data_IF_497028121460
#
_entry.id   IF_497028121460
#
_cell.length_a   1.000
_cell.length_b   1.000
_cell.length_c   1.000
_cell.angle_alpha   90.00
_cell.angle_beta   90.00
_cell.angle_gamma   90.00
#
_symmetry.space_group_name_H-M   'P 1'
#
loop_
_entity.id
_entity.type
_entity.pdbx_description
1 polymer ?
#
# COMPACT_ATOMS: atom_id res chain seq x y z
N UNK A 1 -27.93 32.00 48.09
CA UNK A 1 -27.76 30.91 47.59
C UNK A 1 -27.01 30.87 46.14
N UNK A 2 -25.51 30.04 46.64
CA UNK A 2 -24.53 30.13 45.21
C UNK A 2 -24.82 28.48 44.81
N UNK A 3 -24.98 28.75 43.29
CA UNK A 3 -24.82 27.56 42.51
C UNK A 3 -23.16 27.74 41.44
N UNK A 4 -22.58 26.52 42.23
CA UNK A 4 -21.09 26.83 41.92
C UNK A 4 -21.19 26.21 40.09
N UNK A 5 -20.55 26.84 38.92
CA UNK A 5 -20.48 25.50 38.18
C UNK A 5 -19.47 24.93 38.42
N UNK A 6 -19.35 24.18 37.78
CA UNK A 6 -18.48 22.55 37.42
C UNK A 6 -18.26 22.67 35.99
N UNK A 7 -16.56 23.42 35.48
CA UNK A 7 -16.52 22.96 33.93
C UNK A 7 -15.93 20.93 34.15
N UNK A 8 -16.90 20.58 33.35
CA UNK A 8 -16.61 19.61 33.13
C UNK A 8 -15.57 19.03 31.67
N UNK A 9 -14.58 18.40 32.24
CA UNK A 9 -13.51 18.21 31.33
C UNK A 9 -13.73 17.56 29.89
N UNK A 10 -13.05 18.49 29.42
CA UNK A 10 -12.90 18.19 27.91
C UNK A 10 -12.28 16.97 27.66
N UNK A 11 -12.47 16.05 25.85
CA UNK A 11 -12.38 14.68 26.22
C UNK A 11 -10.37 14.88 26.27
N UNK A 12 -10.05 13.45 26.61
CA UNK A 12 -8.86 13.31 26.55
C UNK A 12 -8.78 12.48 24.86
N UNK A 13 -7.17 13.05 24.50
CA UNK A 13 -7.08 12.68 23.03
C UNK A 13 -6.25 11.16 22.88
N UNK A 14 -6.27 10.38 24.06
CA UNK A 14 -6.04 8.54 23.84
C UNK A 14 -6.80 8.05 22.90
N UNK A 15 -7.63 8.38 21.97
CA UNK A 15 -8.43 7.04 20.60
C UNK A 15 -7.23 6.94 19.72
N UNK A 16 -6.31 7.53 19.33
CA UNK A 16 -5.41 7.54 18.27
C UNK A 16 -4.34 5.77 18.02
N UNK A 17 -4.43 5.29 18.69
CA UNK A 17 -3.16 4.19 19.48
C UNK A 17 -3.66 2.46 18.13
N UNK A 18 -4.79 2.91 17.27
CA UNK A 18 -4.91 1.76 16.33
C UNK A 18 -4.00 2.17 14.91
N UNK A 19 -3.31 2.84 15.08
CA UNK A 19 -2.32 3.08 13.55
C UNK A 19 -0.94 2.12 13.54
N UNK A 20 -0.50 1.50 14.08
CA UNK A 20 0.40 0.19 14.21
C UNK A 20 -0.21 -0.76 13.36
N UNK A 21 -1.26 -1.51 13.60
CA UNK A 21 -1.88 -2.53 12.83
C UNK A 21 -2.82 -2.33 11.63
N UNK A 22 -3.22 -1.18 11.41
CA UNK A 22 -3.81 -0.18 9.93
C UNK A 22 -2.41 -0.48 8.30
N UNK A 23 -1.36 -0.53 9.14
CA UNK A 23 -0.26 -0.02 7.51
C UNK A 23 -0.33 -1.24 7.23
N UNK A 24 -0.05 -2.54 8.03
CA UNK A 24 0.03 -3.85 7.49
C UNK A 24 -1.00 -4.62 6.78
N UNK A 25 -2.65 -4.44 7.71
CA UNK A 25 -3.60 -4.56 7.25
C UNK A 25 -4.27 -4.16 5.82
N UNK A 26 -4.05 -2.09 6.12
CA UNK A 26 -4.43 -2.04 4.38
C UNK A 26 -3.22 -2.40 3.31
N UNK A 27 -1.88 -2.56 3.47
CA UNK A 27 -1.17 -3.52 1.79
C UNK A 27 -1.86 -4.60 1.49
N UNK A 28 -1.73 -5.51 3.05
CA UNK A 28 -2.45 -6.91 1.96
C UNK A 28 -4.32 -6.97 2.28
N UNK A 29 -4.96 -5.81 2.52
CA UNK A 29 -6.10 -6.60 2.56
C UNK A 29 -6.82 -5.84 1.18
N UNK A 30 -6.19 -4.43 0.79
CA UNK A 30 -6.16 -4.28 -0.76
C UNK A 30 -6.08 -5.29 -1.76
N UNK A 31 -5.40 -6.48 -1.85
CA UNK A 31 -4.72 -7.81 -2.01
C UNK A 31 -6.02 -8.81 -1.84
N UNK A 32 -7.02 -8.83 -1.12
CA UNK A 32 -7.65 -9.71 -0.56
C UNK A 32 -9.19 -9.68 -0.61
N UNK A 33 -9.36 -8.51 -0.93
CA UNK A 33 -10.76 -8.30 -0.84
C UNK A 33 -12.18 -8.58 -1.47
N UNK A 34 -12.06 -9.71 -2.87
CA UNK A 34 -12.75 -9.48 -3.64
C UNK A 34 -13.30 -11.35 -3.73
N UNK A 35 -12.84 -11.98 -2.59
CA UNK A 35 -13.13 -13.60 -3.05
C UNK A 35 -14.39 -13.91 -2.13
N UNK A 36 -14.96 -12.61 -1.21
CA UNK A 36 -16.91 -13.08 -1.31
C UNK A 36 -17.65 -13.41 -2.49
N UNK A 37 -17.67 -14.31 -3.04
CA UNK A 37 -18.99 -15.15 -3.19
C UNK A 37 -20.13 -14.96 -2.72
N UNK A 38 -20.91 -14.65 -3.33
CA UNK A 38 -23.01 -15.13 -2.27
C UNK A 38 -23.15 -16.27 -2.94
N UNK A 39 -23.53 -16.91 -2.03
CA UNK A 39 -23.97 -18.48 -1.93
C UNK A 39 -24.62 -18.90 -3.31
N UNK A 40 -23.74 -19.81 -3.48
CA UNK A 40 -24.10 -20.28 -4.83
C UNK A 40 -24.57 -21.73 -4.76
N UNK A 41 -26.21 -22.58 -4.75
CA UNK A 41 -26.47 -23.66 -4.85
C UNK A 41 -25.94 -24.56 -5.80
N UNK A 42 -26.08 -26.14 -4.97
CA UNK A 42 -24.98 -26.89 -5.66
C UNK A 42 -25.43 -27.35 -7.42
N UNK A 43 -24.52 -27.60 -8.21
CA UNK A 43 -23.91 -27.84 -9.45
C UNK A 43 -22.98 -29.01 -9.38
N UNK A 44 -23.59 -30.06 -10.26
CA UNK A 44 -23.19 -31.77 -10.11
C UNK A 44 -21.80 -31.77 -10.92
N UNK A 45 -21.10 -32.85 -10.37
CA UNK A 45 -19.44 -33.35 -10.71
C UNK A 45 -19.56 -33.28 -11.98
N UNK A 46 -18.27 -32.69 -12.58
CA UNK A 46 -17.78 -33.23 -13.56
C UNK A 46 -16.03 -33.73 -13.41
N UNK A 47 -15.40 -34.65 -13.93
CA UNK A 47 -14.72 -35.43 -13.64
C UNK A 47 -13.32 -34.68 -14.21
N UNK A 48 -12.35 -35.35 -13.20
CA UNK A 48 -10.75 -34.74 -13.36
C UNK A 48 -10.03 -34.85 -14.35
N UNK A 49 -8.89 -34.28 -14.60
CA UNK A 49 -7.98 -34.12 -15.07
C UNK A 49 -7.26 -33.10 -13.98
N UNK A 50 -6.15 -34.52 -13.35
CA UNK A 50 -4.79 -34.27 -12.47
C UNK A 50 -3.67 -33.85 -12.95
N UNK A 51 -3.32 -32.51 -12.67
CA UNK A 51 -1.63 -32.19 -12.81
C UNK A 51 -1.06 -31.86 -11.76
N UNK A 52 -0.51 -32.56 -11.67
CA UNK A 52 0.30 -32.55 -9.94
C UNK A 52 1.36 -31.57 -9.52
N UNK A 53 1.09 -30.48 -8.78
CA UNK A 53 2.10 -29.67 -8.21
C UNK A 53 2.14 -29.50 -6.93
N UNK A 54 3.02 -30.39 -6.15
CA UNK A 54 3.50 -30.10 -4.78
C UNK A 54 4.39 -29.22 -4.55
N UNK A 55 3.98 -27.53 -3.99
CA UNK A 55 4.66 -26.81 -3.27
C UNK A 55 3.52 -26.62 -1.24
N UNK A 56 4.15 -28.12 -1.06
CA UNK A 56 4.45 -27.43 0.68
C UNK A 56 5.48 -27.16 1.38
N UNK A 57 5.31 -26.53 2.24
CA UNK A 57 6.22 -25.14 2.76
C UNK A 57 6.28 -24.26 2.28
N UNK A 58 6.68 -23.01 2.60
CA UNK A 58 6.45 -22.69 4.31
C UNK A 58 5.89 -21.71 4.60
N UNK A 59 4.73 -21.88 5.86
CA UNK A 59 3.79 -21.08 6.44
C UNK A 59 4.18 -21.40 8.14
N UNK A 60 5.64 -20.84 8.58
CA UNK A 60 5.79 -21.51 9.98
C UNK A 60 5.69 -19.87 10.40
N UNK A 61 4.88 -18.86 10.70
CA UNK A 61 4.89 -17.82 11.65
C UNK A 61 4.75 -18.45 13.00
N UNK A 62 4.98 -17.65 14.00
CA UNK A 62 4.45 -17.84 15.52
C UNK A 62 3.35 -18.21 15.96
N UNK A 63 2.31 -19.01 16.00
CA UNK A 63 0.67 -18.60 16.68
C UNK A 63 1.28 -18.69 18.29
N UNK A 64 1.01 -17.33 18.55
CA UNK A 64 1.17 -17.14 20.19
C UNK A 64 -0.63 -18.00 20.77
N UNK A 65 -0.52 -19.07 21.05
CA UNK A 65 -1.15 -19.99 21.91
C UNK A 65 -0.68 -19.75 23.48
N UNK A 66 -1.09 -19.21 24.07
CA UNK A 66 -0.82 -19.20 25.67
C UNK A 66 -2.71 -18.71 26.39
N UNK A 67 -3.74 -19.62 26.57
CA UNK A 67 -4.89 -19.44 27.23
C UNK A 67 -3.67 -20.19 28.50
N UNK A 68 -3.20 -19.54 29.71
CA UNK A 68 -2.97 -19.96 30.89
C UNK A 68 -4.40 -19.46 31.64
N UNK A 69 -4.86 -19.94 32.23
CA UNK A 69 -6.13 -19.35 33.32
C UNK A 69 -5.06 -19.42 34.79
N UNK A 70 -5.22 -17.62 34.95
CA UNK A 70 -4.58 -17.89 36.25
C UNK A 70 -5.75 -16.38 37.14
N UNK A 71 -6.62 -17.05 38.09
CA UNK A 71 -7.11 -16.28 38.55
C UNK A 71 -6.26 -15.30 39.53
N UNK A 72 -6.53 -13.46 39.44
CA UNK A 72 -5.75 -12.48 40.74
C UNK A 72 -5.02 -12.88 41.07
N UNK A 73 -4.07 -11.57 41.89
CA UNK A 73 -5.11 -10.45 42.28
C UNK A 73 -5.22 -8.76 41.34
N UNK A 74 -5.88 -8.47 41.39
CA UNK A 74 -5.47 -6.84 40.90
C UNK A 74 -5.10 -6.44 41.97
N UNK A 75 -3.71 -5.54 41.24
CA UNK A 75 -3.36 -4.21 41.86
C UNK A 75 -1.94 -4.38 40.52
N UNK A 76 -1.85 -2.71 40.20
CA UNK A 76 -0.68 -1.82 39.80
C UNK A 76 -0.16 -2.16 38.03
N UNK A 77 -0.39 -2.94 37.31
CA UNK A 77 0.24 -2.88 36.09
C UNK A 77 0.32 -2.73 35.26
N UNK A 78 -1.07 -1.97 34.48
CA UNK A 78 -1.37 -1.65 33.66
C UNK A 78 -0.74 -0.31 32.76
N UNK A 79 -0.07 0.42 33.34
CA UNK A 79 0.49 1.22 32.63
C UNK A 79 1.90 0.77 31.87
N UNK A 80 2.89 0.37 32.72
CA UNK A 80 4.00 -0.65 31.57
C UNK A 80 3.92 -1.11 30.33
N UNK A 81 2.93 -1.71 30.13
CA UNK A 81 2.67 -2.80 29.39
C UNK A 81 1.98 -1.86 27.74
N UNK A 82 1.22 -0.70 27.76
CA UNK A 82 0.83 0.20 26.78
C UNK A 82 2.21 1.01 25.97
N UNK A 83 3.06 1.25 27.59
CA UNK A 83 3.90 2.33 27.08
C UNK A 83 5.16 1.81 25.74
N UNK A 84 5.45 0.65 26.11
CA UNK A 84 6.23 -0.22 25.36
C UNK A 84 5.63 -0.91 23.74
N UNK A 85 4.28 -1.32 23.78
CA UNK A 85 3.45 -1.33 22.41
C UNK A 85 3.97 -0.12 21.75
N UNK A 86 4.32 0.99 22.20
CA UNK A 86 3.50 2.36 21.50
C UNK A 86 5.09 3.03 20.84
N UNK A 87 6.05 2.38 21.79
CA UNK A 87 7.36 2.90 21.05
C UNK A 87 7.76 1.24 20.24
N UNK A 88 7.75 0.30 20.19
CA UNK A 88 8.15 -0.55 18.99
C UNK A 88 7.32 -0.26 17.82
N UNK A 89 6.08 0.58 17.92
CA UNK A 89 4.84 1.30 17.11
C UNK A 89 5.51 1.82 15.90
N UNK A 90 6.16 2.95 16.99
CA UNK A 90 6.82 4.05 16.77
C UNK A 90 8.48 4.11 15.79
N UNK A 91 8.70 2.80 16.06
CA UNK A 91 10.00 2.38 15.73
C UNK A 91 10.23 1.53 14.57
N UNK A 92 9.07 0.97 14.36
CA UNK A 92 8.75 0.22 13.33
C UNK A 92 8.08 0.68 11.96
N UNK A 93 7.04 2.04 12.39
CA UNK A 93 6.72 2.55 11.57
C UNK A 93 7.97 3.98 10.75
N UNK A 94 8.69 4.14 11.88
CA UNK A 94 9.80 5.30 11.47
C UNK A 94 10.91 4.05 10.56
N UNK A 95 10.99 3.16 10.63
CA UNK A 95 12.06 2.33 9.90
C UNK A 95 11.57 1.58 8.38
N UNK A 96 9.72 1.37 8.31
CA UNK A 96 8.99 1.55 7.59
C UNK A 96 9.27 3.20 6.37
N UNK A 97 9.10 4.04 6.73
CA UNK A 97 9.46 5.51 5.98
C UNK A 97 10.86 5.98 5.63
N UNK A 98 11.73 5.32 6.57
CA UNK A 98 13.14 5.49 6.17
C UNK A 98 13.56 4.59 5.18
N UNK A 99 12.78 3.37 5.06
CA UNK A 99 13.15 1.88 4.19
C UNK A 99 12.51 2.90 2.79
N UNK A 100 11.27 3.26 2.67
CA UNK A 100 10.34 4.28 1.69
C UNK A 100 11.07 5.22 0.55
N UNK A 101 11.75 5.78 1.49
CA UNK A 101 12.64 6.85 0.97
C UNK A 101 14.10 7.06 1.24
N UNK A 102 14.57 5.88 1.18
CA UNK A 102 16.01 5.41 1.50
C UNK A 102 16.63 6.26 0.02
N UNK A 103 15.78 6.39 -0.96
CA UNK A 103 16.94 7.14 -2.21
C UNK A 103 16.78 8.55 -2.16
N UNK A 104 16.22 8.84 -1.54
CA UNK A 104 16.43 10.37 -1.16
C UNK A 104 17.45 10.99 -0.01
N UNK A 105 17.90 12.20 -0.73
CA UNK A 105 19.25 12.73 0.12
C UNK A 105 18.73 13.00 1.54
N UNK A 106 19.06 12.35 2.19
CA UNK A 106 18.36 12.41 3.82
C UNK A 106 18.87 13.95 4.59
N UNK A 107 17.64 14.26 5.22
CA UNK A 107 18.32 15.37 6.59
C UNK A 107 17.19 15.31 7.85
N UNK A 108 17.81 15.56 8.94
CA UNK A 108 16.73 14.97 10.21
C UNK A 108 15.27 15.84 9.70
N UNK A 109 14.98 17.35 9.28
CA UNK A 109 13.94 17.97 9.09
C UNK A 109 13.50 17.56 7.93
N UNK A 110 14.02 16.89 6.82
CA UNK A 110 12.97 15.86 5.82
C UNK A 110 12.78 14.71 6.18
N UNK A 111 13.35 13.72 7.45
CA UNK A 111 12.75 12.38 7.60
C UNK A 111 11.68 12.66 8.53
N UNK A 112 11.37 14.09 9.63
CA UNK A 112 10.57 14.61 10.18
C UNK A 112 9.39 14.75 9.37
N UNK A 113 9.37 15.36 8.20
CA UNK A 113 8.26 15.94 7.53
C UNK A 113 8.27 14.51 6.66
N UNK A 114 8.95 13.48 6.65
CA UNK A 114 8.24 12.42 5.76
C UNK A 114 7.30 11.28 6.51
N UNK A 115 7.54 11.77 7.61
CA UNK A 115 6.99 10.46 9.20
C UNK A 115 5.42 11.64 8.80
N UNK A 116 5.73 12.90 9.45
CA UNK A 116 4.41 13.48 9.41
C UNK A 116 3.55 13.32 8.17
N UNK A 117 4.09 13.19 7.17
CA UNK A 117 2.98 12.74 5.47
C UNK A 117 2.84 11.56 5.92
N UNK A 118 3.62 10.37 5.91
CA UNK A 118 2.81 9.35 5.92
C UNK A 118 1.88 9.06 7.32
N UNK A 119 1.72 9.66 8.40
CA UNK A 119 0.72 9.53 9.63
C UNK A 119 -0.57 10.29 9.02
N UNK A 120 -0.36 11.09 8.01
CA UNK A 120 -1.71 11.79 8.07
C UNK A 120 -1.60 11.24 6.34
N UNK A 121 -1.48 10.47 5.52
CA UNK A 121 -1.20 9.46 4.98
C UNK A 121 -2.50 7.63 5.32
N UNK A 122 -1.90 7.86 6.38
CA UNK A 122 -2.32 6.53 7.05
C UNK A 122 -3.82 6.94 7.63
N UNK A 123 -3.44 7.90 8.11
CA UNK A 123 -5.15 8.71 9.10
C UNK A 123 -6.12 8.57 7.39
N UNK A 124 -5.56 8.70 6.48
CA UNK A 124 -6.59 9.17 5.39
C UNK A 124 -7.20 7.47 4.81
N UNK A 125 -6.32 6.77 4.76
CA UNK A 125 -6.87 5.18 4.80
C UNK A 125 -7.27 4.75 5.32
N UNK A 126 -7.37 4.62 6.42
CA UNK A 126 -8.13 4.75 8.24
C UNK A 126 -9.31 5.03 7.92
N UNK A 127 -9.40 6.33 7.48
CA UNK A 127 -10.82 7.35 7.17
C UNK A 127 -11.37 6.76 6.37
N UNK A 128 -11.06 6.53 5.01
CA UNK A 128 -11.92 5.69 3.84
C UNK A 128 -12.10 4.40 4.04
N UNK A 129 -12.11 3.24 5.02
CA UNK A 129 -12.11 1.93 5.77
C UNK A 129 -12.93 2.23 6.38
N UNK A 130 -13.25 3.47 7.20
CA UNK A 130 -14.11 3.36 8.60
C UNK A 130 -15.39 3.22 8.21
N UNK A 131 -15.82 2.39 9.10
CA UNK A 131 -17.75 2.31 9.51
C UNK A 131 -18.33 3.42 9.83
N UNK A 132 -17.86 4.22 10.83
CA UNK A 132 -17.77 5.28 11.46
C UNK A 132 -17.61 6.89 10.62
N UNK A 133 -18.82 7.41 10.24
CA UNK A 133 -19.11 8.12 9.22
C UNK A 133 -18.32 9.89 9.86
N UNK A 134 -18.50 9.66 10.94
CA UNK A 134 -17.46 11.26 11.27
C UNK A 134 -15.99 10.92 11.24
N UNK A 135 -15.37 9.66 11.24
CA UNK A 135 -14.38 9.53 10.93
C UNK A 135 -13.95 9.89 9.70
N UNK A 136 -14.80 9.22 8.44
CA UNK A 136 -15.19 9.37 7.25
C UNK A 136 -15.20 11.04 6.48
N UNK A 137 -15.88 11.60 7.67
CA UNK A 137 -16.15 12.89 7.13
C UNK A 137 -14.61 13.87 7.45
N UNK A 138 -13.70 12.85 7.97
CA UNK A 138 -12.75 13.94 7.92
C UNK A 138 -11.43 13.48 6.78
N UNK A 139 -11.63 12.85 6.13
CA UNK A 139 -11.16 13.03 4.27
C UNK A 139 -10.92 13.74 4.14
N UNK A 140 -11.48 14.82 3.96
CA UNK A 140 -11.40 15.66 2.71
C UNK A 140 -10.08 16.97 3.66
N UNK A 141 -10.54 16.81 4.83
CA UNK A 141 -9.25 17.54 6.00
C UNK A 141 -8.36 17.32 6.33
N UNK A 142 -7.86 15.81 5.69
CA UNK A 142 -6.62 14.86 5.65
C UNK A 142 -6.15 14.94 4.73
N UNK A 143 -6.71 15.52 3.60
CA UNK A 143 -6.50 15.01 1.68
C UNK A 143 -5.50 17.05 1.87
N UNK A 144 -6.26 17.73 2.27
CA UNK A 144 -5.75 19.39 2.82
C UNK A 144 -4.67 19.43 3.05
N UNK A 145 -4.64 18.74 4.89
CA UNK A 145 -2.89 18.56 5.29
C UNK A 145 -2.41 17.26 4.83
N UNK A 146 -2.33 16.50 3.49
CA UNK A 146 -1.59 15.79 2.86
C UNK A 146 -0.88 16.66 2.01
N UNK A 147 -1.67 17.46 0.94
CA UNK A 147 -1.13 18.32 0.41
C UNK A 147 -0.48 19.70 0.53
N UNK A 148 -0.65 19.51 1.77
CA UNK A 148 0.24 21.19 2.58
C UNK A 148 1.87 20.13 3.00
N UNK A 149 1.82 18.70 3.70
CA UNK A 149 2.91 17.75 3.97
C UNK A 149 3.90 17.65 2.87
N UNK A 150 3.33 17.15 1.55
CA UNK A 150 3.80 17.47 0.33
C UNK A 150 4.52 18.51 0.36
N UNK A 151 3.91 19.58 -0.13
CA UNK A 151 4.83 21.04 -0.11
C UNK A 151 5.89 21.37 0.46
N UNK A 152 5.48 21.04 2.19
CA UNK A 152 6.40 21.11 3.42
C UNK A 152 7.57 20.37 2.87
N UNK A 153 7.54 18.71 2.03
CA UNK A 153 8.68 17.85 1.94
C UNK A 153 9.35 18.43 0.71
N UNK A 154 8.68 18.95 -0.66
CA UNK A 154 9.02 19.34 -1.52
C UNK A 154 10.43 20.93 -1.17
N UNK A 155 10.00 21.82 -0.55
CA UNK A 155 10.70 22.76 0.03
C UNK A 155 11.76 22.34 0.63
N UNK A 156 11.77 20.99 1.49
CA UNK A 156 13.00 20.41 1.90
C UNK A 156 13.97 19.41 0.99
N UNK A 157 13.62 19.11 0.28
CA UNK A 157 14.10 18.37 -1.10
C UNK A 157 15.72 19.12 -1.76
N UNK A 158 16.47 18.45 -2.09
CA UNK A 158 17.44 18.77 -3.50
C UNK A 158 16.52 19.28 -4.20
N UNK A 159 17.05 19.86 -5.24
CA UNK A 159 16.38 19.99 -6.67
C UNK A 159 16.59 18.73 -7.45
N UNK A 160 17.59 17.33 -6.69
CA UNK A 160 17.26 16.39 -7.98
C UNK A 160 16.68 15.26 -7.04
N UNK A 161 16.21 15.56 -6.09
CA UNK A 161 15.42 14.48 -5.33
C UNK A 161 13.53 14.97 -5.49
N UNK A 162 12.99 15.58 -5.90
CA UNK A 162 11.81 16.62 -5.87
C UNK A 162 11.11 15.37 -6.85
N UNK A 163 11.92 15.17 -7.96
CA UNK A 163 10.70 13.92 -9.01
C UNK A 163 11.00 12.32 -8.58
N UNK A 164 12.34 12.22 -7.68
CA UNK A 164 12.10 11.10 -7.08
C UNK A 164 11.04 10.57 -5.72
N UNK A 165 10.85 11.62 -5.19
CA UNK A 165 9.86 11.80 -4.12
C UNK A 165 8.45 11.72 -4.56
N UNK A 166 8.18 12.28 -5.64
CA UNK A 166 6.50 12.67 -6.51
C UNK A 166 6.54 11.11 -7.10
N UNK A 167 7.35 10.33 -7.25
CA UNK A 167 7.23 8.77 -7.29
C UNK A 167 7.46 7.86 -6.36
N UNK A 168 8.14 8.44 -5.42
CA UNK A 168 7.94 7.43 -4.05
C UNK A 168 7.00 7.68 -3.09
N UNK A 169 6.31 8.83 -3.00
CA UNK A 169 5.19 8.72 -2.28
C UNK A 169 4.08 8.69 -1.77
N UNK A 170 3.25 7.94 -3.17
CA UNK A 170 2.44 7.11 -3.27
C UNK A 170 2.63 5.50 -4.26
N UNK A 171 3.87 5.06 -3.81
CA UNK A 171 4.23 3.88 -4.20
C UNK A 171 4.72 2.63 -3.38
N UNK A 172 3.65 2.46 -2.10
CA UNK A 172 4.20 1.76 -1.17
C UNK A 172 3.28 -0.51 -1.66
N UNK A 173 2.40 0.03 -2.63
CA UNK A 173 1.99 -1.37 -3.30
C UNK A 173 3.47 -1.49 -4.18
N UNK A 174 3.53 -0.73 -4.79
CA UNK A 174 4.61 -1.20 -6.12
C UNK A 174 5.82 -1.28 -5.17
N UNK A 175 6.53 -0.89 -4.29
CA UNK A 175 7.35 -1.16 -3.59
C UNK A 175 7.65 -2.58 -2.77
N UNK A 176 6.55 -2.94 -2.63
CA UNK A 176 6.27 -4.22 -1.82
C UNK A 176 5.90 -5.73 -3.03
N UNK A 177 5.33 -4.87 -3.44
CA UNK A 177 5.39 -6.12 -5.43
C UNK A 177 6.86 -5.85 -5.58
N UNK A 178 8.12 -4.75 -5.74
CA UNK A 178 9.06 -5.27 -6.45
C UNK A 178 9.96 -5.97 -5.26
N UNK A 179 9.68 -5.95 -3.88
CA UNK A 179 10.46 -6.43 -2.73
C UNK A 179 10.35 -8.26 -3.04
N UNK A 180 9.21 -8.13 -3.27
CA UNK A 180 8.57 -9.84 -3.50
C UNK A 180 9.44 -10.58 -4.45
N UNK A 181 9.12 -9.62 -6.09
CA UNK A 181 10.10 -10.09 -7.22
C UNK A 181 11.43 -10.04 -6.84
N UNK A 182 11.89 -9.11 -6.53
CA UNK A 182 13.57 -9.09 -5.76
C UNK A 182 13.96 -10.51 -5.15
N UNK A 183 12.96 -10.75 -3.60
CA UNK A 183 12.66 -11.78 -2.89
C UNK A 183 12.97 -13.47 -3.72
N UNK A 184 12.22 -13.40 -4.30
CA UNK A 184 11.75 -14.58 -5.06
C UNK A 184 13.31 -14.96 -6.15
N UNK A 185 13.76 -14.16 -6.93
CA UNK A 185 14.79 -14.42 -7.80
C UNK A 185 16.70 -14.44 -6.99
N UNK A 186 16.13 -14.01 -5.63
CA UNK A 186 17.32 -13.95 -4.92
C UNK A 186 18.54 -14.99 -4.96
N UNK A 187 17.96 -16.25 -5.29
CA UNK A 187 18.29 -17.35 -5.21
C UNK A 187 19.07 -17.88 -6.49
N UNK A 188 18.45 -17.53 -7.26
CA UNK A 188 18.64 -18.22 -8.79
C UNK A 188 19.53 -16.80 -9.07
N UNK A 189 19.18 -15.62 -9.62
CA UNK A 189 19.29 -14.57 -10.56
C UNK A 189 20.06 -12.77 -9.29
N UNK A 190 20.35 -12.78 -7.97
CA UNK A 190 20.82 -12.01 -7.34
C UNK A 190 20.81 -10.60 -8.55
N UNK A 191 19.85 -9.61 -7.76
CA UNK A 191 20.17 -8.14 -8.06
C UNK A 191 20.46 -7.39 -7.86
N UNK A 192 22.10 -6.40 -8.06
CA UNK A 192 23.06 -6.11 -7.20
C UNK A 192 21.97 -4.58 -6.68
N UNK A 193 21.98 -3.77 -5.76
CA UNK A 193 21.06 -2.94 -5.04
C UNK A 193 20.81 -1.72 -5.81
N UNK A 194 22.13 -1.05 -6.52
CA UNK A 194 21.99 -0.04 -8.02
C UNK A 194 21.07 -0.62 -8.81
N UNK A 195 20.75 -1.85 -9.24
CA UNK A 195 19.95 -1.87 -9.99
C UNK A 195 18.91 -2.39 -10.15
N UNK A 196 18.63 -2.53 -8.44
CA UNK A 196 17.52 -2.32 -7.76
C UNK A 196 16.90 -1.13 -7.93
N UNK A 197 17.46 -0.37 -7.36
CA UNK A 197 16.93 1.33 -7.58
C UNK A 197 16.65 1.86 -8.68
N UNK A 198 18.01 1.01 -9.81
CA UNK A 198 17.36 1.69 -10.82
C UNK A 198 15.70 1.39 -11.91
N UNK A 199 15.81 0.00 -11.48
CA UNK A 199 14.82 -1.05 -12.04
C UNK A 199 13.34 -0.32 -11.18
N UNK A 200 13.29 -0.37 -9.78
CA UNK A 200 12.24 0.54 -9.04
C UNK A 200 11.91 2.08 -9.40
N UNK A 201 12.46 2.59 -9.49
CA UNK A 201 12.61 4.19 -10.37
C UNK A 201 11.73 3.70 -11.70
N UNK A 202 12.32 3.07 -12.70
CA UNK A 202 11.36 2.44 -14.18
C UNK A 202 10.25 2.54 -14.16
N UNK A 203 10.16 1.50 -12.61
CA UNK A 203 8.45 0.98 -12.54
C UNK A 203 7.81 1.93 -11.76
N UNK A 204 7.93 2.91 -11.00
CA UNK A 204 7.80 4.27 -9.99
C UNK A 204 6.87 4.97 -11.21
N UNK A 205 8.24 5.66 -12.25
CA UNK A 205 8.12 6.07 -13.47
C UNK A 205 6.98 6.15 -14.24
N UNK A 206 7.08 4.85 -14.80
CA UNK A 206 5.88 4.65 -15.77
C UNK A 206 4.54 4.83 -14.83
N UNK A 207 3.98 3.94 -13.64
CA UNK A 207 3.11 3.67 -13.16
C UNK A 207 2.72 4.82 -12.47
N UNK A 208 3.04 5.82 -12.07
CA UNK A 208 2.52 7.65 -12.05
C UNK A 208 2.15 8.20 -13.45
N UNK A 209 2.83 7.61 -14.66
CA UNK A 209 2.07 8.18 -15.48
C UNK A 209 0.45 7.45 -16.13
N UNK A 210 0.76 5.94 -15.97
CA UNK A 210 -0.55 5.52 -16.01
C UNK A 210 -1.69 5.62 -15.02
N UNK A 211 -1.34 6.36 -13.52
CA UNK A 211 -1.87 6.72 -12.63
C UNK A 211 -2.74 7.94 -12.94
N UNK A 212 -1.95 8.85 -13.73
CA UNK A 212 -2.76 10.07 -13.97
C UNK A 212 -3.74 9.83 -14.87
N UNK A 213 -2.92 8.95 -16.13
CA UNK A 213 -3.97 8.66 -17.05
C UNK A 213 -5.53 7.95 -16.25
N UNK A 214 -5.16 7.14 -15.40
CA UNK A 214 -6.15 6.27 -15.32
C UNK A 214 -7.29 7.37 -14.32
N UNK A 215 -6.88 8.28 -13.62
CA UNK A 215 -7.43 9.52 -12.31
C UNK A 215 -8.14 10.20 -13.75
N UNK A 216 -7.64 10.72 -15.10
CA UNK A 216 -7.98 11.80 -15.73
C UNK A 216 -9.37 11.25 -16.57
N UNK A 217 -9.47 9.46 -17.09
CA UNK A 217 -10.51 9.45 -17.30
C UNK A 217 -11.54 8.74 -16.78
N UNK A 218 -11.76 9.06 -15.62
CA UNK A 218 -13.23 9.14 -14.83
C UNK A 218 -13.27 7.48 -14.40
N UNK A 219 -12.68 6.90 -15.22
CA UNK A 219 -13.07 5.28 -15.28
C UNK A 219 -13.45 4.47 -13.78
N UNK A 220 -12.21 5.11 -12.55
CA UNK A 220 -13.10 4.94 -11.14
C UNK A 220 -13.76 5.55 -10.19
N UNK A 221 -14.75 6.37 -10.51
CA UNK A 221 -15.69 7.59 -10.58
C UNK A 221 -16.78 6.85 -10.43
N UNK A 222 -17.33 6.34 -10.70
CA UNK A 222 -19.04 5.66 -11.45
C UNK A 222 -19.79 6.29 -11.94
N UNK A 223 -19.29 7.28 -12.08
CA UNK A 223 -20.71 8.07 -12.76
C UNK A 223 -20.49 8.36 -13.98
N UNK A 224 -19.80 7.36 -14.55
CA UNK A 224 -20.07 7.28 -16.86
C UNK A 224 -21.04 6.73 -16.81
N UNK A 225 -21.52 7.03 -18.13
CA UNK A 225 -22.48 6.12 -18.85
C UNK A 225 -21.55 4.86 -19.82
N UNK A 226 -22.25 3.70 -19.59
CA UNK A 226 -22.01 2.49 -19.65
C UNK A 226 -21.15 2.70 -21.46
N UNK A 227 -21.27 3.67 -22.58
CA UNK A 227 -20.78 4.14 -23.73
C UNK A 227 -19.54 4.88 -23.00
N UNK A 228 -19.61 5.93 -22.20
CA UNK A 228 -18.46 6.40 -21.95
C UNK A 228 -17.56 5.77 -20.86
N UNK A 229 -17.93 4.70 -19.95
CA UNK A 229 -16.79 3.57 -19.78
C UNK A 229 -15.70 2.92 -20.61
N UNK A 230 -16.57 2.35 -21.47
CA UNK A 230 -16.49 1.67 -22.55
C UNK A 230 -14.65 2.38 -23.24
N UNK A 231 -15.17 3.50 -23.32
CA UNK A 231 -13.93 4.19 -24.09
C UNK A 231 -12.85 4.97 -22.81
N UNK A 232 -13.30 5.36 -21.75
CA UNK A 232 -12.26 5.30 -20.76
C UNK A 232 -11.74 4.25 -20.15
N UNK A 233 -12.31 2.94 -20.75
CA UNK A 233 -11.17 1.57 -20.45
C UNK A 233 -10.27 1.25 -21.64
N UNK A 234 -11.20 2.09 -22.78
CA UNK A 234 -10.20 1.62 -23.94
C UNK A 234 -8.43 2.55 -23.81
N UNK A 235 -8.52 3.70 -23.40
CA UNK A 235 -7.45 4.54 -22.93
C UNK A 235 -6.45 3.97 -22.28
N UNK A 236 -7.52 4.10 -21.09
CA UNK A 236 -6.82 3.13 -19.94
C UNK A 236 -5.94 1.80 -20.16
N UNK A 237 -6.54 0.80 -20.82
CA UNK A 237 -5.91 0.25 -21.42
C UNK A 237 -4.86 0.14 -21.89
N UNK A 238 -4.78 1.31 -23.12
CA UNK A 238 -3.77 1.63 -23.89
C UNK A 238 -2.70 2.13 -22.70
N UNK A 239 -3.27 2.80 -22.39
CA UNK A 239 -2.14 3.54 -21.07
C UNK A 239 -1.51 2.19 -20.32
N UNK A 240 -2.50 1.76 -19.47
CA UNK A 240 -1.74 0.28 -18.51
C UNK A 240 -0.47 -0.56 -19.71
N UNK A 241 -0.76 -0.99 -21.31
CA UNK A 241 -0.32 -1.45 -22.04
C UNK A 241 1.44 -0.67 -22.43
N UNK A 242 1.23 0.42 -22.36
CA UNK A 242 2.47 1.77 -22.78
C UNK A 242 3.28 1.73 -21.25
N UNK A 243 2.56 1.46 -20.37
CA UNK A 243 3.80 1.76 -18.93
C UNK A 243 4.28 0.29 -18.57
N UNK A 244 3.66 -0.84 -19.08
CA UNK A 244 4.13 -2.14 -19.16
C UNK A 244 5.53 -2.29 -20.19
N UNK A 245 5.16 -1.72 -20.98
CA UNK A 245 5.99 -2.25 -22.41
C UNK A 245 7.75 -0.86 -22.05
N UNK A 246 6.70 0.37 -21.85
CA UNK A 246 8.20 1.39 -21.18
C UNK A 246 9.12 1.11 -20.25
N UNK A 247 8.22 0.32 -18.92
CA UNK A 247 8.82 0.08 -18.11
C UNK A 247 9.86 -1.74 -18.00
N UNK A 248 9.29 -2.33 -19.18
CA UNK A 248 10.43 -3.26 -19.58
C UNK A 248 11.09 -2.97 -20.31
N UNK A 249 11.04 -2.04 -21.26
CA UNK A 249 12.11 -1.40 -22.43
C UNK A 249 13.29 -0.50 -21.55
N UNK A 250 12.94 0.16 -20.06
CA UNK A 250 13.92 1.03 -19.36
C UNK A 250 14.34 -0.04 -17.99
N UNK A 251 13.99 -0.89 -17.96
CA UNK A 251 14.64 -2.13 -17.26
C UNK A 251 15.75 -3.21 -18.05
N UNK A 252 15.34 -2.93 -18.77
CA UNK A 252 16.32 -4.18 -20.08
C UNK A 252 17.91 -3.33 -20.28
N UNK A 253 17.70 -2.17 -19.87
CA UNK A 253 19.07 -0.98 -19.87
C UNK A 253 19.99 -1.55 -18.70
N UNK A 254 19.71 -2.30 -17.54
CA UNK A 254 19.80 -2.18 -16.33
C UNK A 254 20.20 -3.86 -15.85
N UNK A 255 19.71 -4.65 -16.78
CA UNK A 255 19.75 -6.35 -16.76
C UNK A 255 20.69 -6.46 -18.04
N UNK A 256 21.64 -7.22 -17.02
CA UNK A 256 22.65 -7.86 -17.86
C UNK A 256 22.78 -9.32 -18.55
N UNK A 257 21.62 -9.84 -17.60
CA UNK A 257 21.41 -11.57 -18.26
C UNK A 257 20.11 -11.54 -18.66
N UNK A 258 19.49 -12.35 -19.75
CA UNK A 258 18.56 -12.43 -20.45
C UNK A 258 17.36 -13.31 -19.23
N UNK A 259 18.35 -13.96 -18.54
CA UNK A 259 17.33 -14.91 -17.31
C UNK A 259 16.42 -13.84 -16.55
N UNK A 260 17.43 -12.96 -16.03
CA UNK A 260 17.06 -11.89 -15.23
C UNK A 260 15.78 -10.95 -15.61
N UNK A 261 16.18 -10.83 -17.42
CA UNK A 261 15.01 -9.57 -18.03
C UNK A 261 13.45 -10.94 -18.08
N UNK A 262 13.92 -12.07 -18.20
CA UNK A 262 13.20 -13.13 -18.80
C UNK A 262 12.03 -13.27 -17.24
N UNK A 263 12.77 -13.57 -16.09
CA UNK A 263 11.84 -13.74 -15.22
C UNK A 263 10.85 -11.88 -14.97
N UNK A 264 11.65 -11.04 -14.51
CA UNK A 264 10.85 -9.73 -14.52
C UNK A 264 9.71 -9.59 -15.59
N UNK A 265 10.10 -9.98 -17.04
CA UNK A 265 9.33 -9.74 -17.99
C UNK A 265 7.51 -10.96 -17.56
N UNK A 266 8.04 -11.93 -17.07
CA UNK A 266 7.06 -12.92 -16.76
C UNK A 266 6.20 -12.19 -15.72
N UNK A 267 6.54 -11.79 -14.45
CA UNK A 267 6.59 -11.22 -13.23
C UNK A 267 5.19 -9.98 -13.60
N UNK A 268 6.19 -9.31 -14.31
CA UNK A 268 5.32 -8.27 -15.27
C UNK A 268 3.57 -8.33 -15.81
N UNK A 269 3.67 -9.61 -16.81
CA UNK A 269 2.85 -9.81 -16.98
C UNK A 269 1.90 -10.27 -16.86
N UNK A 270 2.29 -10.94 -15.52
CA UNK A 270 0.87 -11.83 -14.17
C UNK A 270 0.58 -10.38 -13.71
N UNK A 271 1.38 -9.33 -13.48
CA UNK A 271 0.74 -8.78 -12.65
C UNK A 271 -0.47 -7.93 -13.59
N UNK A 272 0.24 -7.22 -14.90
CA UNK A 272 -0.50 -6.22 -16.28
C UNK A 272 -2.23 -7.37 -16.21
N UNK A 273 -2.31 -8.54 -16.41
CA UNK A 273 -3.26 -9.37 -16.73
C UNK A 273 -3.80 -9.34 -15.43
N UNK A 274 -3.80 -9.03 -14.27
CA UNK A 274 -4.33 -8.71 -13.34
C UNK A 274 -5.23 -7.89 -13.29
N UNK A 275 -4.38 -6.63 -13.15
CA UNK A 275 -4.84 -5.16 -13.32
C UNK A 275 -5.69 -4.80 -14.49
N UNK A 276 -5.83 -5.54 -15.51
CA UNK A 276 -6.76 -5.20 -16.48
C UNK A 276 -7.82 -5.75 -16.57
N UNK A 277 -7.98 -7.12 -15.96
CA UNK A 277 -8.88 -8.01 -15.49
C UNK A 277 -10.03 -7.41 -14.48
N UNK A 278 -8.81 -6.65 -13.44
CA UNK A 278 -9.80 -5.73 -12.40
C UNK A 278 -10.59 -4.50 -13.17
N UNK A 279 -9.65 -3.95 -13.98
CA UNK A 279 -10.55 -2.35 -15.07
C UNK A 279 -11.61 -2.70 -15.63
N UNK A 280 -11.55 -4.11 -16.32
CA UNK A 280 -12.44 -4.68 -17.12
C UNK A 280 -13.50 -4.79 -16.35
N UNK A 281 -13.90 -5.52 -14.69
CA UNK A 281 -14.95 -5.63 -14.43
C UNK A 281 -15.28 -4.61 -13.82
N UNK A 282 -14.75 -3.23 -13.98
CA UNK A 282 -14.88 -1.90 -13.27
C UNK A 282 -15.86 -1.25 -14.75
N UNK A 283 -14.94 -1.78 -15.83
CA UNK A 283 -15.74 -1.19 -16.86
C UNK A 283 -16.71 -2.10 -17.30
N UNK A 284 -17.44 -3.29 -16.62
CA UNK A 284 -18.19 -3.93 -17.11
C UNK A 284 -19.74 -3.10 -15.54
N UNK A 285 -19.07 -2.59 -14.78
CA UNK A 285 -19.68 -2.02 -13.62
C UNK A 285 -20.02 -3.46 -12.67
N UNK A 286 -19.37 -4.13 -12.65
CA UNK A 286 -19.11 -5.45 -11.39
C UNK A 286 -18.27 -4.62 -10.25
#
# INVERSE_FOLDING_TARGET
MSRVANPGNLASPSSLVIAGLAVFGAVTWWGMRDTRAPDAAPQPARATASIDSRHEAISSWPSSGSTADVAGPTDGTVGAVSHSLDVDAEATFSSYVGGKYKYLTQSPKLSAALLDRERIAVAINTAKQSADESIRQEGPRLEAKLVEADRKVGELLAPGDVAGFEVLKNSDMEQFQFKDYVGGISNVVPLAEDRQQAILYAKLSNRHRFRQVLENSGLMRGDLTATQRQFAFNDVNRALRESRDGFLQEARQHLHDEEQFTLLSNYENTEYGAELDKLRRIAEGE
#
